data_IF_921379529133
#
_entry.id   IF_921379529133
#
_cell.length_a   1.000
_cell.length_b   1.000
_cell.length_c   1.000
_cell.angle_alpha   90.00
_cell.angle_beta   90.00
_cell.angle_gamma   90.00
#
_symmetry.space_group_name_H-M   'P 1'
#
loop_
_entity.id
_entity.type
_entity.pdbx_description
1 polymer ?
#
# COMPACT_ATOMS: atom_id res chain seq x y z
N UNK A 1 -26.98 15.54 5.10
CA UNK A 1 -26.06 15.41 6.28
C UNK A 1 -25.73 14.10 6.27
N UNK A 2 -24.45 13.37 6.46
CA UNK A 2 -24.59 12.03 6.64
C UNK A 2 -24.13 11.72 8.22
N UNK A 3 -25.14 11.13 8.61
CA UNK A 3 -25.08 10.69 10.22
C UNK A 3 -23.61 10.17 10.28
N UNK A 4 -22.91 10.75 11.56
CA UNK A 4 -21.75 9.99 12.30
C UNK A 4 -22.25 9.05 12.97
N UNK A 5 -23.13 8.49 13.02
CA UNK A 5 -23.26 7.19 13.60
C UNK A 5 -22.02 6.56 13.26
N UNK A 6 -20.93 6.12 14.39
CA UNK A 6 -19.81 5.84 14.55
C UNK A 6 -20.25 4.28 13.44
N UNK A 7 -19.36 4.72 12.51
CA UNK A 7 -19.23 3.06 11.00
C UNK A 7 -18.14 2.27 11.72
N UNK A 8 -19.21 1.15 12.76
CA UNK A 8 -18.14 0.30 13.38
C UNK A 8 -18.22 -1.10 12.66
N UNK A 9 -18.81 -1.43 11.10
CA UNK A 9 -18.41 -1.85 10.43
C UNK A 9 -17.28 -2.95 10.10
N UNK A 10 -16.33 -2.40 10.31
CA UNK A 10 -14.28 -2.64 10.07
C UNK A 10 -13.97 -2.66 12.01
N UNK A 11 -14.87 -2.33 12.80
CA UNK A 11 -14.44 -2.81 13.85
C UNK A 11 -14.42 -4.39 14.39
N UNK A 12 -13.74 -5.13 15.10
CA UNK A 12 -13.15 -6.46 14.96
C UNK A 12 -12.89 -7.45 14.12
N UNK A 13 -12.77 -7.04 12.65
CA UNK A 13 -12.38 -7.73 11.79
C UNK A 13 -10.73 -7.88 11.73
N UNK A 14 -10.40 -8.97 12.09
CA UNK A 14 -9.03 -9.61 12.34
C UNK A 14 -8.58 -10.15 10.95
N UNK A 15 -7.35 -9.43 10.17
CA UNK A 15 -6.78 -9.83 9.23
C UNK A 15 -5.45 -10.32 9.34
N UNK A 16 -5.30 -11.01 10.73
CA UNK A 16 -3.47 -10.85 10.57
C UNK A 16 -3.37 -12.23 10.37
N UNK A 17 -4.72 -13.31 10.01
CA UNK A 17 -4.49 -14.60 9.10
C UNK A 17 -4.62 -14.71 7.40
N UNK A 18 -5.28 -13.32 7.00
CA UNK A 18 -5.23 -12.87 5.97
C UNK A 18 -3.99 -12.75 5.10
N UNK A 19 -4.03 -14.27 4.63
CA UNK A 19 -2.48 -14.10 3.51
C UNK A 19 -2.60 -13.03 2.49
N UNK A 20 -3.93 -12.67 1.62
CA UNK A 20 -4.08 -11.80 0.70
C UNK A 20 -5.24 -10.79 1.15
N UNK A 21 -4.93 -9.97 1.32
CA UNK A 21 -6.71 -8.39 1.17
C UNK A 21 -6.51 -7.49 0.07
N UNK A 22 -7.69 -8.34 -1.04
CA UNK A 22 -8.00 -8.01 -2.24
C UNK A 22 -8.73 -7.52 -2.35
N UNK A 23 -9.04 -6.13 -1.89
CA UNK A 23 -10.24 -5.34 -1.74
C UNK A 23 -10.32 -4.02 -2.48
N UNK A 24 -11.40 -3.97 -3.59
CA UNK A 24 -11.76 -2.50 -3.97
C UNK A 24 -12.87 -2.21 -2.67
N UNK A 25 -12.02 -1.65 -1.74
CA UNK A 25 -13.03 -1.07 -0.83
C UNK A 25 -13.04 0.16 -1.01
N UNK A 26 -14.23 0.33 -1.52
CA UNK A 26 -14.85 1.81 -2.17
C UNK A 26 -15.44 2.86 -1.39
N UNK A 27 -15.53 2.43 -0.08
CA UNK A 27 -15.30 3.28 1.55
C UNK A 27 -14.53 2.62 2.47
N UNK A 28 -12.62 3.46 1.79
CA UNK A 28 -11.73 3.67 2.21
C UNK A 28 -11.69 4.43 3.84
N UNK A 29 -12.84 4.63 4.46
CA UNK A 29 -13.00 5.63 5.75
C UNK A 29 -12.30 4.66 6.74
N UNK A 30 -12.41 3.55 7.11
CA UNK A 30 -12.16 2.89 8.05
C UNK A 30 -11.02 1.52 8.06
N UNK A 31 -10.20 1.76 7.18
CA UNK A 31 -9.05 0.70 6.93
C UNK A 31 -7.94 1.04 8.23
N UNK A 32 -7.93 1.72 9.13
CA UNK A 32 -7.30 2.19 10.13
C UNK A 32 -7.32 1.37 10.83
N UNK A 33 -8.78 0.93 10.77
CA UNK A 33 -9.43 0.03 12.28
C UNK A 33 -9.00 -1.65 12.23
N UNK A 34 -8.44 -1.85 11.17
CA UNK A 34 -8.26 -3.20 10.90
C UNK A 34 -7.12 -4.10 11.04
N UNK A 35 -7.05 -5.13 11.91
CA UNK A 35 -5.63 -5.57 12.14
C UNK A 35 -4.76 -6.93 11.08
N UNK A 36 -4.11 -6.05 10.71
CA UNK A 36 -3.21 -6.61 9.18
C UNK A 36 -2.30 -7.58 9.84
N UNK A 37 -1.80 -8.52 8.96
CA UNK A 37 -1.19 -9.34 8.51
C UNK A 37 0.31 -8.87 8.54
N UNK A 38 1.37 -9.54 8.98
CA UNK A 38 2.21 -8.81 9.00
C UNK A 38 3.08 -8.95 7.14
N UNK A 39 2.57 -9.24 6.82
CA UNK A 39 2.37 -9.26 5.09
C UNK A 39 1.86 -8.46 4.19
N UNK A 40 0.75 -7.75 4.82
CA UNK A 40 0.33 -6.99 4.23
C UNK A 40 1.03 -5.34 4.47
N UNK A 41 1.01 -4.38 3.69
CA UNK A 41 1.50 -2.83 4.06
C UNK A 41 0.38 -2.11 3.34
N UNK A 42 -0.77 -1.77 4.63
CA UNK A 42 -1.58 -0.49 4.24
C UNK A 42 -1.74 0.37 4.79
N UNK A 43 -1.52 1.37 3.98
CA UNK A 43 -1.16 2.82 4.11
C UNK A 43 -2.08 4.03 3.57
N UNK A 44 -1.88 4.93 3.77
CA UNK A 44 -2.17 6.54 3.44
C UNK A 44 -1.56 7.19 2.23
N UNK A 45 -2.29 6.72 1.23
CA UNK A 45 -1.92 7.27 -0.39
C UNK A 45 -1.79 8.96 -0.16
N UNK A 46 -0.92 9.80 0.17
CA UNK A 46 -0.70 11.25 0.20
C UNK A 46 0.64 11.96 -0.54
N UNK A 47 0.57 13.17 -0.73
CA UNK A 47 1.74 13.66 -1.86
C UNK A 47 2.93 13.17 -0.98
N UNK A 48 2.66 13.30 0.63
CA UNK A 48 4.31 13.11 1.37
C UNK A 48 4.52 11.69 1.07
N UNK A 49 3.52 10.78 1.19
CA UNK A 49 3.98 9.18 0.80
C UNK A 49 4.36 9.20 -0.34
N UNK A 50 3.98 9.68 -1.48
CA UNK A 50 4.16 9.42 -2.89
C UNK A 50 5.46 10.27 -3.35
N UNK A 51 5.95 11.46 -2.22
CA UNK A 51 6.91 11.63 -2.76
C UNK A 51 8.14 10.84 -1.90
N UNK A 52 8.11 10.89 -0.70
CA UNK A 52 8.98 10.00 -0.35
C UNK A 52 9.02 8.78 -1.00
N UNK A 53 7.97 8.22 -1.63
CA UNK A 53 8.41 7.12 -2.05
C UNK A 53 9.02 7.01 -3.48
N UNK A 54 8.89 8.21 -4.33
CA UNK A 54 9.68 8.90 -6.06
C UNK A 54 11.01 8.87 -4.93
N UNK A 55 11.11 9.59 -4.20
CA UNK A 55 12.22 10.17 -3.58
C UNK A 55 13.62 8.69 -3.31
N UNK A 56 12.82 7.56 -2.29
CA UNK A 56 13.61 6.57 -1.91
C UNK A 56 13.91 5.89 -2.99
N UNK A 57 13.38 5.25 -4.17
CA UNK A 57 13.76 4.85 -4.93
C UNK A 57 14.41 5.45 -6.02
N UNK A 58 14.60 6.88 -6.30
CA UNK A 58 15.45 7.72 -7.38
C UNK A 58 16.73 7.35 -6.48
N UNK A 59 17.06 7.66 -5.24
CA UNK A 59 18.17 7.30 -4.30
C UNK A 59 19.04 6.03 -3.93
N UNK A 60 18.03 4.76 -4.68
CA UNK A 60 18.84 3.67 -4.52
C UNK A 60 19.44 3.30 -5.67
N UNK A 61 20.04 2.04 -5.35
CA UNK A 61 21.07 1.44 -6.57
C UNK A 61 20.41 -0.37 -6.98
N UNK A 62 18.91 0.50 -7.40
CA UNK A 62 18.49 -0.72 -7.53
C UNK A 62 18.22 -1.00 -8.95
N UNK A 63 18.73 -2.24 -9.48
CA UNK A 63 18.79 -2.37 -10.93
C UNK A 63 17.73 -2.38 -12.05
N UNK A 64 16.30 -2.07 -10.96
CA UNK A 64 14.88 -1.99 -11.25
C UNK A 64 14.43 -0.61 -11.45
N UNK A 65 15.28 0.59 -10.90
CA UNK A 65 15.13 1.59 -10.91
C UNK A 65 13.66 2.08 -11.91
N UNK A 66 14.29 1.90 -12.87
CA UNK A 66 13.18 3.18 -14.09
C UNK A 66 11.39 2.13 -13.93
N UNK A 67 11.88 1.06 -13.79
CA UNK A 67 10.24 0.00 -13.61
C UNK A 67 9.67 0.40 -12.34
N UNK A 68 10.63 0.69 -11.31
CA UNK A 68 10.01 0.99 -10.24
C UNK A 68 9.32 2.41 -10.10
N UNK A 69 10.26 3.55 -10.89
CA UNK A 69 9.29 4.81 -10.98
C UNK A 69 8.16 4.55 -12.08
N UNK A 70 7.87 4.12 -12.58
CA UNK A 70 6.81 3.60 -13.49
C UNK A 70 5.78 3.09 -12.79
N UNK A 71 6.33 2.13 -12.00
CA UNK A 71 4.85 1.48 -11.14
C UNK A 71 4.35 2.33 -10.52
N UNK A 72 5.60 3.10 -9.27
CA UNK A 72 5.02 3.53 -8.56
C UNK A 72 4.19 5.13 -9.14
N UNK A 73 4.56 5.31 -9.98
CA UNK A 73 3.49 6.73 -10.58
C UNK A 73 1.92 5.97 -10.93
N UNK A 74 2.15 5.19 -11.85
CA UNK A 74 0.71 4.61 -11.92
C UNK A 74 0.14 3.99 -11.41
N UNK A 75 0.75 3.33 -9.67
CA UNK A 75 -0.46 2.64 -8.99
C UNK A 75 -0.73 3.30 -8.11
N UNK A 76 0.24 4.46 -7.42
CA UNK A 76 0.87 4.93 -5.97
C UNK A 76 0.56 6.55 -5.83
N UNK A 77 0.46 7.25 -7.09
CA UNK A 77 0.40 8.54 -7.39
C UNK A 77 -1.55 9.09 -6.48
N UNK A 78 -1.13 9.80 -5.60
CA UNK A 78 -2.98 10.20 -4.91
C UNK A 78 -3.76 10.85 -5.28
N UNK A 79 -4.78 10.36 -5.15
CA UNK A 79 -5.99 9.96 -5.52
C UNK A 79 -6.86 10.55 -4.48
N UNK A 80 -8.53 11.05 -4.62
CA UNK A 80 -8.74 12.20 -3.11
C UNK A 80 -9.77 11.58 -3.41
N UNK A 81 -10.78 9.95 -4.29
CA UNK A 81 -11.73 9.45 -3.72
C UNK A 81 -11.07 7.60 -3.13
N UNK A 82 -9.51 7.49 -3.38
CA UNK A 82 -8.71 6.57 -3.15
C UNK A 82 -8.18 6.95 -2.22
N UNK A 83 -7.71 7.23 -0.99
CA UNK A 83 -6.73 7.59 -0.08
C UNK A 83 -5.98 6.42 0.37
N UNK A 84 -6.03 5.42 0.36
CA UNK A 84 -5.75 3.90 0.82
C UNK A 84 -4.97 2.95 -0.12
N UNK A 85 -3.95 2.25 0.33
CA UNK A 85 -3.62 1.49 -0.56
C UNK A 85 -3.39 0.09 0.27
N UNK A 86 -3.13 -1.48 -0.29
CA UNK A 86 -2.99 -2.40 0.29
C UNK A 86 -1.68 -3.60 -0.39
N UNK A 87 -0.58 -3.26 0.08
CA UNK A 87 0.52 -3.63 -0.87
C UNK A 87 0.75 -4.48 0.13
N UNK A 88 1.04 -6.20 -0.75
CA UNK A 88 1.39 -7.15 -0.30
C UNK A 88 2.33 -7.94 -1.70
N UNK A 89 3.19 -9.01 -0.67
CA UNK A 89 4.07 -9.68 -1.62
C UNK A 89 3.63 -10.67 -2.83
N UNK A 90 2.64 -11.25 -2.07
CA UNK A 90 1.75 -12.13 -2.90
C UNK A 90 0.91 -11.53 -4.07
N UNK A 91 0.65 -10.09 -3.96
CA UNK A 91 0.37 -9.87 -5.72
C UNK A 91 0.62 -9.97 -6.85
N UNK A 92 2.34 -10.83 -6.49
CA UNK A 92 3.38 -11.10 -7.62
C UNK A 92 3.29 -11.89 -8.22
N UNK A 93 2.57 -13.21 -7.31
CA UNK A 93 2.85 -14.70 -7.78
C UNK A 93 2.36 -15.29 -9.05
N UNK A 94 1.27 -14.10 -9.61
CA UNK A 94 0.95 -15.14 -11.03
C UNK A 94 1.54 -14.04 -12.40
N UNK A 95 3.16 -13.74 -11.89
CA UNK A 95 3.87 -12.65 -13.31
C UNK A 95 4.93 -13.66 -13.35
N UNK A 96 5.88 -13.53 -14.82
CA UNK A 96 6.99 -13.53 -14.80
C UNK A 96 8.19 -13.52 -13.78
N UNK A 97 8.90 -14.05 -13.84
CA UNK A 97 10.13 -14.25 -12.85
C UNK A 97 10.56 -12.76 -13.05
N UNK A 98 10.94 -12.11 -13.66
CA UNK A 98 11.41 -10.63 -13.74
C UNK A 98 10.64 -9.60 -13.57
N UNK A 99 9.12 -10.02 -13.33
CA UNK A 99 8.26 -9.21 -13.15
C UNK A 99 7.90 -9.44 -11.85
N UNK A 100 7.70 -10.46 -11.52
CA UNK A 100 7.91 -10.98 -9.41
C UNK A 100 9.05 -10.01 -9.11
N UNK A 101 10.07 -10.11 -9.18
CA UNK A 101 11.60 -9.40 -8.50
C UNK A 101 11.14 -7.71 -8.70
N UNK A 102 10.79 -6.93 -9.85
CA UNK A 102 10.82 -5.80 -9.89
C UNK A 102 9.48 -5.68 -8.58
N UNK A 103 8.44 -6.44 -8.63
CA UNK A 103 7.47 -5.97 -7.87
C UNK A 103 7.40 -6.11 -6.21
N UNK A 104 8.54 -7.11 -6.09
CA UNK A 104 9.04 -7.64 -4.67
C UNK A 104 9.85 -6.32 -4.36
N UNK A 105 10.99 -5.69 -4.58
CA UNK A 105 11.48 -4.67 -4.93
C UNK A 105 10.28 -3.71 -4.48
N UNK A 106 9.59 -3.55 -5.47
CA UNK A 106 8.16 -2.34 -5.10
C UNK A 106 7.86 -2.41 -4.12
N UNK A 107 7.35 -3.53 -3.40
CA UNK A 107 6.44 -4.17 -1.96
C UNK A 107 7.86 -3.32 -1.18
N UNK A 108 9.06 -3.55 -1.01
CA UNK A 108 9.67 -3.53 -0.13
C UNK A 108 10.23 -1.82 0.02
N UNK A 109 10.09 -1.37 -1.02
CA UNK A 109 10.06 0.36 -1.09
C UNK A 109 8.74 1.21 -0.77
N UNK A 110 7.83 0.88 -0.45
CA UNK A 110 6.37 0.98 -0.34
C UNK A 110 6.48 0.25 1.37
N UNK A 111 7.01 -0.16 1.76
CA UNK A 111 6.64 -0.17 2.74
C UNK A 111 7.70 0.14 3.96
N UNK A 112 8.75 0.99 3.62
CA UNK A 112 10.20 1.24 3.94
C UNK A 112 9.47 3.00 3.57
N UNK A 113 9.01 3.73 2.70
CA UNK A 113 7.90 4.89 2.76
C UNK A 113 6.68 5.01 3.74
N UNK A 114 5.47 3.91 3.58
CA UNK A 114 4.80 3.97 4.43
C UNK A 114 5.35 3.97 5.86
N UNK A 115 6.57 3.15 6.22
CA UNK A 115 7.37 3.33 7.72
C UNK A 115 7.80 4.86 7.86
N UNK A 116 8.33 5.03 7.47
CA UNK A 116 9.26 6.46 7.23
C UNK A 116 8.64 7.83 7.45
N UNK A 117 7.29 7.83 6.45
CA UNK A 117 6.17 9.18 6.43
C UNK A 117 5.30 8.23 7.44
N UNK A 118 4.75 7.89 8.26
CA UNK A 118 4.05 7.51 9.65
C UNK A 118 3.01 6.82 9.20
N UNK A 119 2.75 6.72 8.03
CA UNK A 119 1.46 6.05 6.98
C UNK A 119 1.22 4.73 7.49
N UNK A 120 1.91 4.17 7.29
CA UNK A 120 1.94 2.66 7.59
C UNK A 120 0.54 2.40 8.83
N UNK A 121 -0.84 2.10 8.65
CA UNK A 121 -1.71 0.89 8.98
C UNK A 121 -1.17 -0.08 9.71
N UNK A 122 -0.92 -0.55 10.99
CA UNK A 122 -0.80 -1.76 11.36
C UNK A 122 -1.73 -2.43 12.06
#
# INVERSE_FOLDING_TARGET
IFDESVDNRMDGIDFSKADIIMCSFWSFCYLDKVKLSKNNCVFKVTDEFYDCLLATIKSSDSPFKEGLIGKAKLFYAPHNTAPYEVAHPGNLSFKPPEVAELSRALYDFVCRAAETTGRRVC
#
